data_IF_510407678909
#
_entry.id   IF_510407678909
#
_cell.length_a   1.000
_cell.length_b   1.000
_cell.length_c   1.000
_cell.angle_alpha   90.00
_cell.angle_beta   90.00
_cell.angle_gamma   90.00
#
_symmetry.space_group_name_H-M   'P 1'
#
loop_
_entity.id
_entity.type
_entity.pdbx_description
1 polymer ?
#
# COMPACT_ATOMS: atom_id res chain seq x y z
N UNK A 1 10.74 -24.78 0.32
CA UNK A 1 10.99 -23.31 1.18
C UNK A 1 11.04 -22.48 -0.44
N UNK A 2 10.92 -21.36 0.26
CA UNK A 2 10.83 -20.32 -1.28
C UNK A 2 11.93 -20.29 -2.06
N UNK A 3 11.95 -20.53 -3.20
CA UNK A 3 13.22 -20.31 -3.82
C UNK A 3 13.19 -19.64 -5.19
N UNK A 4 14.44 -18.78 -5.61
CA UNK A 4 14.09 -17.69 -6.69
C UNK A 4 15.65 -17.25 -7.44
N UNK A 5 16.24 -17.81 -6.91
CA UNK A 5 17.44 -18.04 -7.46
C UNK A 5 18.45 -18.74 -7.76
N UNK A 6 19.13 -19.44 -9.18
CA UNK A 6 19.30 -20.50 -9.43
C UNK A 6 20.84 -20.02 -9.95
N UNK A 7 21.84 -20.65 -9.85
CA UNK A 7 23.16 -20.72 -10.38
C UNK A 7 23.48 -21.69 -11.10
N UNK A 8 24.20 -21.06 -12.37
CA UNK A 8 25.11 -21.75 -13.23
C UNK A 8 26.01 -22.70 -13.26
N UNK A 9 25.94 -23.82 -13.65
CA UNK A 9 26.79 -24.92 -13.27
C UNK A 9 28.37 -24.44 -14.34
N UNK A 10 29.33 -23.95 -13.69
CA UNK A 10 30.47 -23.43 -14.16
C UNK A 10 31.57 -23.83 -13.63
N UNK A 11 31.51 -23.22 -12.59
CA UNK A 11 32.90 -23.83 -11.39
C UNK A 11 32.86 -24.88 -10.64
N UNK A 12 31.55 -25.61 -10.09
CA UNK A 12 31.25 -26.20 -9.17
C UNK A 12 30.51 -25.06 -7.92
N UNK A 13 30.24 -24.40 -8.83
CA UNK A 13 28.77 -23.42 -7.29
C UNK A 13 27.59 -24.04 -7.94
N UNK A 14 27.39 -24.63 -8.70
CA UNK A 14 26.00 -25.66 -8.87
C UNK A 14 26.07 -25.75 -7.45
N UNK A 15 26.45 -26.19 -6.90
CA UNK A 15 26.76 -26.22 -5.51
C UNK A 15 25.22 -26.10 -4.43
N UNK A 16 25.25 -24.60 -4.52
CA UNK A 16 24.91 -23.48 -4.09
C UNK A 16 22.93 -23.76 -4.46
N UNK A 17 22.73 -24.40 -5.64
CA UNK A 17 21.30 -24.66 -5.18
C UNK A 17 20.95 -25.83 -4.84
N UNK A 18 20.68 -25.74 -3.93
CA UNK A 18 20.09 -26.67 -2.65
C UNK A 18 18.99 -27.42 -3.29
N UNK A 19 18.73 -28.48 -2.38
CA UNK A 19 16.98 -28.93 -2.58
C UNK A 19 16.11 -27.83 -1.58
N UNK A 20 14.95 -27.69 -2.13
CA UNK A 20 14.59 -26.75 -1.73
C UNK A 20 12.81 -27.32 -1.34
N UNK A 21 12.65 -29.00 -1.95
CA UNK A 21 11.43 -29.19 -2.39
C UNK A 21 10.65 -29.37 -3.32
N UNK A 22 9.47 -29.77 -3.77
CA UNK A 22 8.70 -29.25 -5.40
C UNK A 22 9.44 -30.20 -5.78
N UNK A 23 10.65 -30.76 -6.38
CA UNK A 23 11.16 -31.12 -7.69
C UNK A 23 12.13 -29.94 -7.69
N UNK A 24 12.62 -29.03 -7.24
CA UNK A 24 13.07 -27.36 -7.33
C UNK A 24 14.56 -27.76 -6.77
N UNK A 25 15.71 -27.18 -7.41
CA UNK A 25 16.91 -26.89 -6.50
C UNK A 25 17.16 -25.59 -6.88
N UNK A 26 17.74 -24.90 -6.19
CA UNK A 26 18.17 -23.32 -5.84
C UNK A 26 18.69 -22.48 -4.76
N UNK A 27 18.81 -21.38 -4.68
CA UNK A 27 19.01 -20.46 -3.23
C UNK A 27 17.81 -20.32 -2.83
N UNK A 28 17.91 -20.62 -1.59
CA UNK A 28 16.62 -20.65 -0.83
C UNK A 28 16.41 -18.86 -0.22
N UNK A 29 15.71 -18.30 -0.32
CA UNK A 29 15.07 -16.75 -0.25
C UNK A 29 14.63 -16.02 0.69
N UNK A 30 14.80 -15.11 1.77
CA UNK A 30 14.40 -14.53 2.41
C UNK A 30 13.31 -13.43 2.80
N UNK A 31 13.11 -12.92 1.30
CA UNK A 31 12.93 -11.55 1.64
C UNK A 31 11.44 -12.05 1.79
N UNK A 32 10.80 -12.66 1.81
CA UNK A 32 9.01 -13.01 2.52
C UNK A 32 7.80 -12.85 0.58
N UNK A 33 8.73 -12.95 -0.35
CA UNK A 33 8.06 -12.35 -1.82
C UNK A 33 7.13 -13.23 -2.17
N UNK A 34 7.13 -14.24 -1.66
CA UNK A 34 5.94 -15.54 -2.23
C UNK A 34 4.53 -15.45 -1.24
N UNK A 35 4.96 -15.13 -0.10
CA UNK A 35 4.02 -14.87 1.21
C UNK A 35 3.00 -13.44 0.84
N UNK A 36 4.17 -12.75 0.32
CA UNK A 36 3.18 -11.31 -0.40
C UNK A 36 2.54 -11.37 -1.68
N UNK A 37 2.68 -12.14 -2.44
CA UNK A 37 2.07 -12.96 -3.72
C UNK A 37 0.91 -13.30 -3.56
N UNK A 38 1.02 -14.70 -2.87
CA UNK A 38 0.19 -15.12 -2.31
C UNK A 38 -1.27 -14.62 -1.23
N UNK A 39 -0.86 -13.38 -0.24
CA UNK A 39 -1.85 -12.61 0.01
C UNK A 39 -2.71 -11.48 -0.90
N UNK A 40 -1.71 -11.39 -2.60
CA UNK A 40 -2.31 -10.45 -3.33
C UNK A 40 -3.01 -11.22 -4.34
N UNK A 41 -3.24 -12.76 -4.08
CA UNK A 41 -3.99 -13.60 -4.65
C UNK A 41 -3.26 -14.17 -6.17
N UNK A 42 -1.92 -13.79 -6.23
CA UNK A 42 -0.79 -14.40 -7.28
C UNK A 42 -0.93 -16.28 -7.30
N UNK A 43 -1.67 -16.60 -8.25
CA UNK A 43 -1.92 -18.27 -8.33
C UNK A 43 -0.77 -18.82 -9.72
N UNK A 44 -0.62 -17.62 -10.43
CA UNK A 44 0.33 -18.94 -11.65
C UNK A 44 1.96 -17.43 -11.60
N UNK A 45 2.66 -17.82 -12.82
CA UNK A 45 3.69 -17.38 -13.30
C UNK A 45 3.44 -16.55 -14.45
N UNK A 46 2.40 -16.60 -14.89
CA UNK A 46 2.07 -15.54 -16.06
C UNK A 46 1.49 -14.10 -15.54
N UNK A 47 1.16 -14.29 -14.19
CA UNK A 47 0.30 -12.95 -13.43
C UNK A 47 1.91 -12.32 -12.86
N UNK A 48 2.81 -12.83 -12.35
CA UNK A 48 4.16 -12.55 -12.62
C UNK A 48 4.95 -11.90 -13.29
N UNK A 49 5.01 -12.80 -14.60
CA UNK A 49 5.18 -11.98 -15.76
C UNK A 49 4.88 -11.32 -15.88
N UNK A 50 3.49 -11.02 -16.03
CA UNK A 50 2.66 -9.47 -16.90
C UNK A 50 3.11 -8.47 -15.68
N UNK A 51 3.12 -8.45 -14.55
CA UNK A 51 3.37 -7.53 -13.36
C UNK A 51 4.82 -7.03 -14.07
N UNK A 52 5.84 -7.91 -13.84
CA UNK A 52 7.42 -7.56 -13.75
C UNK A 52 7.35 -7.03 -15.20
N UNK A 53 6.74 -7.30 -16.58
CA UNK A 53 6.44 -6.26 -18.10
C UNK A 53 6.25 -4.92 -17.27
N UNK A 54 5.02 -4.72 -17.00
CA UNK A 54 4.34 -3.60 -16.19
C UNK A 54 4.93 -2.80 -15.18
N UNK A 55 6.19 -3.27 -14.51
CA UNK A 55 6.86 -2.75 -13.82
C UNK A 55 8.02 -1.87 -14.33
N UNK A 56 8.26 -2.60 -15.78
CA UNK A 56 9.54 -1.97 -16.70
C UNK A 56 8.95 -1.04 -17.18
N UNK A 57 7.99 -1.16 -18.10
CA UNK A 57 7.30 -0.14 -18.74
C UNK A 57 7.07 1.12 -17.27
N UNK A 58 6.41 0.78 -16.29
CA UNK A 58 6.09 1.93 -15.47
C UNK A 58 7.77 2.55 -14.96
N UNK A 59 8.85 1.86 -14.73
CA UNK A 59 10.37 2.37 -14.54
C UNK A 59 10.89 3.22 -16.15
N UNK A 60 10.58 2.58 -16.99
CA UNK A 60 10.82 3.15 -18.53
C UNK A 60 10.12 4.84 -18.56
N UNK A 61 8.97 4.93 -17.96
CA UNK A 61 7.72 5.89 -18.08
C UNK A 61 8.28 7.14 -17.15
N UNK A 62 8.80 6.28 -15.79
CA UNK A 62 9.70 6.96 -14.57
C UNK A 62 11.01 8.11 -14.94
N UNK A 63 11.41 6.97 -15.68
CA UNK A 63 12.81 7.76 -16.36
C UNK A 63 12.68 9.00 -17.17
N UNK A 64 11.13 8.49 -18.06
CA UNK A 64 11.08 9.52 -19.19
C UNK A 64 10.21 11.02 -18.22
N UNK A 65 9.66 10.71 -17.37
CA UNK A 65 8.95 11.79 -16.57
C UNK A 65 10.19 12.84 -16.23
N UNK A 66 11.30 12.44 -15.97
CA UNK A 66 12.17 12.97 -14.98
C UNK A 66 13.21 14.01 -15.93
N UNK A 67 13.62 12.65 -17.33
CA UNK A 67 14.02 13.59 -18.20
C UNK A 67 13.03 14.63 -18.86
N UNK A 68 11.77 14.46 -19.11
CA UNK A 68 10.94 15.56 -19.23
C UNK A 68 10.75 17.00 -18.31
N UNK A 69 10.73 16.71 -17.01
CA UNK A 69 10.85 17.72 -16.34
C UNK A 69 11.65 17.72 -15.66
N UNK A 70 12.71 18.00 -16.28
CA UNK A 70 14.19 18.40 -16.21
C UNK A 70 14.43 19.41 -17.13
N UNK A 71 14.27 18.99 -18.54
CA UNK A 71 14.98 19.26 -20.05
C UNK A 71 13.63 20.09 -20.50
N UNK A 72 12.10 19.55 -20.61
CA UNK A 72 11.14 20.47 -21.57
C UNK A 72 10.43 21.28 -19.88
N UNK A 73 10.04 20.57 -19.56
CA UNK A 73 8.91 21.39 -18.66
C UNK A 73 9.50 21.58 -17.00
N UNK A 74 10.53 22.27 -16.80
CA UNK A 74 10.89 22.36 -15.36
C UNK A 74 10.30 23.11 -14.83
N UNK A 75 9.56 22.86 -13.75
CA UNK A 75 9.03 23.76 -13.01
C UNK A 75 9.54 24.33 -12.40
N UNK A 76 8.46 25.90 -11.93
CA UNK A 76 9.53 26.97 -11.13
C UNK A 76 9.34 26.86 -9.63
N UNK A 77 10.15 27.11 -9.07
CA UNK A 77 10.15 27.48 -7.62
C UNK A 77 8.74 27.85 -6.95
N UNK A 78 8.08 28.41 -7.89
CA UNK A 78 6.63 28.68 -6.93
C UNK A 78 6.18 27.31 -6.54
N UNK A 79 6.04 26.51 -7.31
CA UNK A 79 5.26 24.98 -7.69
C UNK A 79 5.95 24.07 -6.68
N UNK A 80 7.31 24.01 -6.23
CA UNK A 80 7.92 23.39 -5.47
C UNK A 80 7.85 23.96 -3.78
N UNK A 81 7.81 25.34 -3.75
CA UNK A 81 7.11 26.18 -2.46
C UNK A 81 5.87 25.90 -2.09
N UNK A 82 4.85 25.75 -2.67
CA UNK A 82 3.43 24.82 -2.95
C UNK A 82 2.99 24.14 -1.87
N UNK A 83 3.73 24.07 -0.47
CA UNK A 83 3.35 22.92 0.08
C UNK A 83 2.05 22.75 0.69
N UNK A 84 1.09 23.60 0.77
CA UNK A 84 -0.11 23.46 1.18
C UNK A 84 -0.74 22.32 0.06
N UNK A 85 -0.60 22.83 -1.08
CA UNK A 85 -0.99 22.17 -1.94
C UNK A 85 -0.64 20.55 -2.33
N UNK A 86 0.75 20.33 -2.24
CA UNK A 86 1.35 19.49 -1.78
C UNK A 86 1.23 18.48 -0.55
N UNK A 87 0.75 19.15 0.22
CA UNK A 87 0.44 18.32 1.37
C UNK A 87 -0.83 17.48 0.97
N UNK A 88 -1.80 18.71 0.88
CA UNK A 88 -3.32 17.89 0.09
C UNK A 88 -2.94 17.00 -0.74
N UNK A 89 -2.81 16.92 -2.02
CA UNK A 89 -2.21 15.68 -2.50
C UNK A 89 -1.68 14.94 -2.49
N UNK A 90 -0.28 14.46 -1.70
CA UNK A 90 -0.02 13.73 -0.69
C UNK A 90 -1.19 13.06 0.22
N UNK A 91 -1.69 14.03 1.31
CA UNK A 91 -2.10 13.06 1.83
C UNK A 91 -3.57 12.56 1.28
N UNK A 92 -4.45 13.63 0.50
CA UNK A 92 -5.35 12.37 -0.24
C UNK A 92 -5.64 11.89 -1.16
N UNK A 93 -4.42 12.14 -1.97
CA UNK A 93 -4.32 11.46 -3.38
C UNK A 93 -3.37 10.34 -3.01
N UNK A 94 -1.82 10.12 -2.44
CA UNK A 94 -0.99 9.46 -3.22
C UNK A 94 -1.32 8.14 -1.74
N UNK A 95 -1.83 8.77 -0.30
CA UNK A 95 -1.62 8.17 0.76
C UNK A 95 -3.48 7.74 0.62
N UNK A 96 -4.43 8.25 0.69
CA UNK A 96 -5.55 8.03 0.48
C UNK A 96 -6.59 7.39 -0.62
N UNK A 97 -5.50 8.16 -2.24
CA UNK A 97 -6.73 7.02 -3.45
C UNK A 97 -5.78 5.74 -3.22
N UNK A 98 -4.28 5.61 -2.86
CA UNK A 98 -3.39 4.80 -2.44
C UNK A 98 -4.07 3.51 -1.67
N UNK A 99 -4.12 3.79 -0.43
CA UNK A 99 -5.34 3.34 0.51
C UNK A 99 -6.76 2.77 -0.06
N UNK A 100 -7.09 3.31 -0.27
CA UNK A 100 -8.29 2.81 -1.47
C UNK A 100 -9.07 1.59 -2.98
N UNK A 101 -7.55 2.19 -3.25
CA UNK A 101 -7.18 1.65 -4.51
C UNK A 101 -6.86 -0.08 -3.70
N UNK A 102 -6.64 0.19 -2.93
CA UNK A 102 -5.30 -1.50 -2.24
C UNK A 102 -6.84 -1.94 -1.77
N UNK A 103 -7.44 -1.10 -0.50
CA UNK A 103 -8.70 -2.12 -0.47
C UNK A 103 -9.73 -2.69 -1.11
N UNK A 104 -9.52 -2.00 -2.25
CA UNK A 104 -10.85 -2.33 -3.55
C UNK A 104 -9.91 -3.80 -4.27
N UNK A 105 -8.94 -3.69 -4.50
CA UNK A 105 -8.15 -5.12 -4.62
C UNK A 105 -7.97 -5.87 -3.75
N UNK A 106 -7.84 -5.88 -2.43
CA UNK A 106 -8.27 -6.47 -1.42
C UNK A 106 -9.25 -7.27 -1.34
N UNK A 107 -10.66 -6.84 -1.51
CA UNK A 107 -11.52 -7.03 -1.32
C UNK A 107 -12.25 -7.55 -2.36
N UNK A 108 -11.86 -7.56 -3.63
CA UNK A 108 -12.49 -7.48 -5.07
C UNK A 108 -11.61 -9.36 -5.63
N UNK A 109 -10.25 -8.96 -5.16
CA UNK A 109 -9.06 -10.19 -5.39
C UNK A 109 -8.75 -10.52 -4.33
N UNK A 110 -7.87 -10.26 -3.55
CA UNK A 110 -7.20 -11.04 -2.53
C UNK A 110 -8.27 -11.77 -1.78
N UNK A 111 -8.83 -11.57 -1.22
CA UNK A 111 -10.02 -12.23 -0.53
C UNK A 111 -10.87 -13.16 -0.60
N UNK A 112 -11.44 -13.16 -2.01
CA UNK A 112 -12.05 -14.71 -2.95
C UNK A 112 -10.97 -15.68 -2.54
N UNK A 113 -9.79 -15.24 -3.51
CA UNK A 113 -8.96 -16.50 -3.77
C UNK A 113 -7.98 -16.68 -2.39
N UNK A 114 -7.53 -16.10 -1.66
CA UNK A 114 -7.30 -16.55 -0.37
C UNK A 114 -7.89 -17.43 0.70
N UNK A 115 -9.36 -17.03 0.18
CA UNK A 115 -10.52 -17.34 1.26
C UNK A 115 -10.65 -19.22 0.61
N UNK A 116 -10.58 -19.28 -0.86
CA UNK A 116 -10.60 -20.48 -1.08
C UNK A 116 -8.94 -21.29 -0.90
N UNK A 117 -7.63 -20.95 -1.24
CA UNK A 117 -6.36 -21.12 -0.74
C UNK A 117 -6.34 -21.69 0.72
N UNK A 118 -7.42 -21.33 1.48
CA UNK A 118 -7.26 -21.28 2.90
C UNK A 118 -8.44 -22.34 3.11
N UNK A 119 -8.91 -23.00 2.34
CA UNK A 119 -9.97 -24.00 2.72
C UNK A 119 -9.23 -24.89 1.43
N UNK A 120 -7.94 -24.90 1.20
CA UNK A 120 -7.25 -26.29 0.60
C UNK A 120 -7.86 -26.67 -0.82
N UNK A 121 -8.14 -25.91 -1.45
CA UNK A 121 -8.42 -25.88 -2.97
C UNK A 121 -6.74 -25.33 -4.02
N UNK A 122 -6.52 -26.07 -4.81
CA UNK A 122 -5.48 -25.98 -5.87
C UNK A 122 -5.59 -24.75 -6.50
N UNK A 123 -4.60 -23.86 -6.59
CA UNK A 123 -4.21 -22.77 -7.23
C UNK A 123 -4.82 -23.28 -8.46
N UNK A 124 -4.90 -24.22 -9.22
CA UNK A 124 -5.35 -24.45 -10.61
C UNK A 124 -6.89 -24.31 -11.16
N UNK A 125 -7.42 -24.62 -9.37
CA UNK A 125 -9.28 -24.80 -9.59
C UNK A 125 -9.08 -23.41 -9.33
N UNK A 126 -8.87 -22.64 -8.91
CA UNK A 126 -9.55 -21.14 -8.39
C UNK A 126 -10.20 -20.66 -9.58
N UNK A 127 -11.04 -20.09 -10.07
CA UNK A 127 -10.94 -19.17 -10.96
C UNK A 127 -10.46 -17.90 -11.24
N UNK A 128 -10.03 -17.09 -12.04
CA UNK A 128 -9.08 -16.37 -12.38
C UNK A 128 -9.66 -15.13 -11.89
N UNK A 129 -8.86 -14.21 -11.23
CA UNK A 129 -9.25 -12.84 -10.56
C UNK A 129 -10.37 -12.33 -11.61
N UNK A 130 -10.10 -11.94 -12.82
CA UNK A 130 -11.43 -11.66 -13.36
C UNK A 130 -12.87 -12.34 -13.29
N UNK A 131 -12.87 -13.65 -13.13
CA UNK A 131 -14.05 -14.08 -13.11
C UNK A 131 -15.09 -13.70 -11.46
N UNK A 132 -14.21 -13.42 -11.17
CA UNK A 132 -14.58 -12.91 -9.38
C UNK A 132 -15.16 -11.56 -9.74
N UNK A 133 -14.99 -10.85 -10.76
CA UNK A 133 -15.40 -9.21 -10.84
C UNK A 133 -16.88 -8.98 -11.70
N UNK A 134 -16.75 -10.30 -12.94
CA UNK A 134 -17.67 -10.02 -13.70
C UNK A 134 -18.69 -10.88 -13.30
N UNK A 135 -18.59 -12.44 -12.19
CA UNK A 135 -19.76 -13.05 -11.87
C UNK A 135 -19.82 -13.03 -10.30
N UNK A 136 -21.11 -11.99 -10.68
CA UNK A 136 -21.72 -11.99 -9.28
C UNK A 136 -21.76 -12.94 -8.34
N UNK A 137 -22.65 -14.51 -8.61
CA UNK A 137 -22.53 -15.52 -8.30
C UNK A 137 -21.43 -16.12 -7.33
N UNK A 138 -20.18 -15.89 -8.19
CA UNK A 138 -19.02 -16.71 -7.68
C UNK A 138 -18.83 -15.37 -6.15
N UNK A 139 -18.94 -14.74 -6.56
CA UNK A 139 -18.23 -13.23 -5.40
C UNK A 139 -19.52 -13.84 -4.02
N UNK A 140 -20.84 -14.26 -4.01
CA UNK A 140 -22.22 -14.33 -3.14
C UNK A 140 -21.56 -15.75 -3.03
N UNK A 141 -21.39 -16.48 -3.41
CA UNK A 141 -21.40 -17.73 -2.34
C UNK A 141 -20.20 -17.51 -1.18
N UNK A 142 -19.18 -16.60 -1.57
CA UNK A 142 -18.08 -16.71 -0.78
C UNK A 142 -18.20 -15.46 0.48
N UNK A 143 -19.36 -14.26 -0.09
CA UNK A 143 -19.59 -13.58 0.87
C UNK A 143 -20.70 -13.08 0.58
N UNK A 144 -21.84 -13.41 1.04
CA UNK A 144 -23.46 -12.95 0.79
C UNK A 144 -23.48 -11.90 0.78
N UNK A 145 -22.99 -10.88 1.40
CA UNK A 145 -23.71 -9.77 1.63
C UNK A 145 -23.56 -8.96 -0.28
N UNK A 146 -22.82 -9.33 -1.35
CA UNK A 146 -22.57 -8.84 -2.40
C UNK A 146 -24.06 -8.96 -3.07
N UNK A 147 -24.87 -9.83 -2.35
CA UNK A 147 -26.04 -9.81 -2.91
C UNK A 147 -26.35 -8.25 -2.93
N UNK A 148 -26.66 -7.87 -1.83
CA UNK A 148 -26.96 -6.60 -1.82
C UNK A 148 -26.48 -5.42 -2.36
N UNK A 149 -25.50 -5.15 -3.07
CA UNK A 149 -24.64 -4.80 -4.34
C UNK A 149 -24.32 -3.25 -3.28
N UNK A 150 -24.61 -1.73 -3.83
CA UNK A 150 -23.71 -0.79 -3.44
C UNK A 150 -25.27 -0.18 -2.72
N UNK A 151 -26.24 -0.86 -2.24
CA UNK A 151 -27.15 0.19 -1.73
C UNK A 151 -26.92 0.57 -0.12
N UNK A 152 -26.56 -0.73 0.60
CA UNK A 152 -25.98 -0.61 2.08
C UNK A 152 -25.15 0.92 2.03
N UNK A 153 -23.96 0.93 1.08
CA UNK A 153 -22.95 1.43 1.29
C UNK A 153 -23.69 3.30 1.17
N UNK A 154 -24.39 3.70 0.22
CA UNK A 154 -25.29 5.08 0.02
C UNK A 154 -26.35 5.36 0.83
N UNK A 155 -26.60 4.01 2.17
CA UNK A 155 -27.79 4.49 2.73
C UNK A 155 -26.85 4.59 4.37
N UNK A 156 -26.20 4.31 4.11
CA UNK A 156 -25.06 4.23 5.67
C UNK A 156 -25.33 3.07 6.54
N UNK A 157 -26.20 1.96 5.90
CA UNK A 157 -26.51 0.73 6.91
C UNK A 157 -25.09 -0.48 6.24
N UNK A 158 -24.16 0.20 6.89
CA UNK A 158 -22.56 -0.45 6.71
C UNK A 158 -22.35 -1.72 7.71
N UNK A 159 -23.25 -1.90 8.14
CA UNK A 159 -23.17 -3.44 9.11
C UNK A 159 -23.30 -4.31 8.39
N UNK A 160 -24.51 -4.05 7.22
CA UNK A 160 -24.30 -5.23 6.23
C UNK A 160 -23.14 -5.86 5.36
N UNK A 161 -21.89 -5.23 5.70
CA UNK A 161 -20.91 -5.88 4.74
C UNK A 161 -19.34 -6.27 5.33
N UNK A 162 -20.21 -7.40 6.81
CA UNK A 162 -19.26 -7.31 7.84
C UNK A 162 -18.64 -8.59 7.55
N UNK A 163 -19.09 -9.22 6.40
CA UNK A 163 -18.34 -10.70 6.10
C UNK A 163 -17.19 -10.61 5.34
N UNK A 164 -16.83 -9.28 4.74
CA UNK A 164 -15.42 -8.85 4.02
C UNK A 164 -15.03 -7.91 4.87
N UNK A 165 -15.90 -6.99 5.20
CA UNK A 165 -14.92 -5.64 6.41
C UNK A 165 -14.78 -6.57 7.82
N UNK A 166 -14.30 -7.14 8.09
CA UNK A 166 -14.07 -7.97 9.36
C UNK A 166 -13.40 -6.89 10.75
N UNK A 167 -13.42 -6.93 11.63
CA UNK A 167 -12.42 -6.61 12.75
C UNK A 167 -12.12 -7.83 14.23
N UNK A 168 -11.77 -8.99 13.45
CA UNK A 168 -11.64 -10.50 13.93
C UNK A 168 -10.81 -9.93 15.48
N UNK A 169 -9.24 -9.21 14.55
CA UNK A 169 -8.30 -8.81 15.83
C UNK A 169 -7.45 -9.63 16.16
N UNK A 170 -6.72 -10.15 15.80
CA UNK A 170 -5.65 -11.49 15.72
C UNK A 170 -4.77 -11.91 14.29
N UNK A 171 -5.02 -13.10 14.57
CA UNK A 171 -4.09 -14.55 13.37
C UNK A 171 -5.22 -15.44 12.68
N UNK A 172 -5.09 -15.44 11.45
CA UNK A 172 -6.11 -16.30 10.72
C UNK A 172 -5.18 -18.04 11.30
N UNK A 173 -5.97 -18.93 12.31
CA UNK A 173 -4.97 -20.09 12.89
C UNK A 173 -4.78 -20.81 11.18
N UNK A 174 -5.42 -20.75 10.05
CA UNK A 174 -4.90 -21.45 8.83
C UNK A 174 -3.72 -21.11 8.66
N UNK A 175 -2.92 -20.16 8.55
CA UNK A 175 -1.91 -19.08 7.38
C UNK A 175 -0.45 -18.82 9.06
N UNK A 176 -1.22 -18.06 10.04
CA UNK A 176 -0.44 -17.78 10.80
C UNK A 176 -0.22 -16.19 10.67
N UNK A 177 -0.89 -15.57 9.49
CA UNK A 177 -0.96 -14.53 9.07
C UNK A 177 -2.36 -13.58 9.88
N UNK A 178 -2.31 -12.36 9.88
CA UNK A 178 -3.34 -11.51 9.73
C UNK A 178 -4.32 -11.81 9.32
N UNK A 179 -6.04 -11.67 9.62
CA UNK A 179 -7.02 -11.78 8.50
C UNK A 179 -6.83 -10.70 7.35
N UNK A 180 -6.69 -11.24 6.47
CA UNK A 180 -6.86 -10.49 5.50
C UNK A 180 -8.33 -9.30 5.61
N UNK A 181 -9.39 -9.37 5.47
CA UNK A 181 -10.70 -9.37 5.95
C UNK A 181 -10.17 -7.96 6.67
N UNK A 182 -9.92 -7.97 8.07
CA UNK A 182 -9.60 -6.99 8.88
C UNK A 182 -8.70 -6.20 8.02
N UNK A 183 -7.64 -6.74 7.43
CA UNK A 183 -6.68 -5.53 6.99
C UNK A 183 -7.26 -4.70 5.74
N UNK A 184 -8.35 -5.58 4.83
CA UNK A 184 -9.07 -5.02 3.87
C UNK A 184 -10.01 -3.56 4.42
N UNK A 185 -10.48 -3.96 6.03
CA UNK A 185 -11.20 -2.86 6.36
C UNK A 185 -10.20 -1.78 7.09
N UNK A 186 -8.83 -2.25 7.46
CA UNK A 186 -8.09 -1.00 7.99
C UNK A 186 -7.47 -0.25 6.75
N UNK A 187 -7.39 -1.20 5.15
CA UNK A 187 -6.58 0.24 4.12
C UNK A 187 -8.07 0.81 4.20
N UNK A 188 -8.99 0.71 4.08
CA UNK A 188 -10.75 1.69 3.98
C UNK A 188 -10.28 2.47 4.94
N UNK A 189 -10.36 2.06 6.56
CA UNK A 189 -10.11 3.33 7.04
C UNK A 189 -9.08 4.48 7.03
N UNK A 190 -8.16 3.79 7.13
CA UNK A 190 -7.07 4.61 6.34
C UNK A 190 -7.48 5.35 5.13
N UNK A 191 -7.83 5.04 4.16
CA UNK A 191 -8.34 6.12 3.18
C UNK A 191 -9.25 7.23 3.41
N UNK A 192 -10.29 6.88 3.93
CA UNK A 192 -10.92 7.84 4.58
C UNK A 192 -10.33 8.75 5.37
N UNK A 193 -9.81 8.16 6.62
CA UNK A 193 -8.84 8.87 7.10
C UNK A 193 -7.69 10.24 6.15
N UNK A 194 -6.99 9.36 5.35
CA UNK A 194 -6.11 10.25 4.73
C UNK A 194 -6.90 10.93 3.98
N UNK A 195 -7.91 11.13 3.13
CA UNK A 195 -8.74 12.19 2.39
C UNK A 195 -9.39 12.91 2.80
N UNK A 196 -9.71 12.47 4.17
CA UNK A 196 -10.12 14.07 4.99
C UNK A 196 -9.21 14.74 5.63
N UNK A 197 -7.35 13.80 5.87
CA UNK A 197 -6.73 14.63 6.17
C UNK A 197 -6.19 16.05 5.18
N UNK A 198 -6.42 15.64 4.14
CA UNK A 198 -5.70 15.96 2.43
C UNK A 198 -6.95 17.25 2.26
N UNK A 199 -8.03 17.37 3.10
CA UNK A 199 -8.42 18.58 2.98
C UNK A 199 -8.48 19.66 3.91
N UNK A 200 -7.44 19.72 5.03
CA UNK A 200 -6.76 20.77 5.73
C UNK A 200 -6.60 22.18 5.45
N UNK A 201 -5.66 21.81 4.18
CA UNK A 201 -4.62 23.04 3.98
C UNK A 201 -5.15 23.88 3.14
N UNK A 202 -5.31 25.27 3.35
CA UNK A 202 -6.06 26.03 2.38
C UNK A 202 -5.16 26.40 0.77
N UNK A 203 -6.11 26.51 0.09
CA UNK A 203 -5.93 26.21 -1.45
C UNK A 203 -6.56 27.76 -1.81
N UNK A 204 -6.45 27.53 -3.15
CA UNK A 204 -7.22 28.69 -4.48
C UNK A 204 -8.73 28.70 -3.79
N UNK A 205 -9.72 28.09 -3.33
CA UNK A 205 -10.80 28.33 -2.82
C UNK A 205 -11.06 28.59 -1.59
N UNK A 206 -9.90 29.38 -0.57
CA UNK A 206 -10.15 30.22 -0.02
C UNK A 206 -10.40 29.46 1.11
N UNK A 207 -10.90 28.19 1.42
CA UNK A 207 -11.10 26.67 2.93
C UNK A 207 -10.00 26.61 3.02
N UNK A 208 -9.62 26.16 4.56
CA UNK A 208 -8.75 25.85 5.05
C UNK A 208 -8.25 26.73 5.66
N UNK A 209 -6.81 25.76 6.35
CA UNK A 209 -5.61 26.58 6.97
C UNK A 209 -4.20 26.88 6.57
N UNK A 210 -4.09 28.29 6.52
CA UNK A 210 -2.90 28.19 6.10
C UNK A 210 -1.50 27.49 7.43
N UNK A 211 -0.71 26.85 6.77
CA UNK A 211 0.39 26.11 7.49
C UNK A 211 1.34 27.69 8.23
N UNK A 212 1.43 28.36 7.50
CA UNK A 212 1.99 29.84 8.25
C UNK A 212 1.47 29.91 9.45
N UNK A 213 0.37 30.63 9.02
CA UNK A 213 -0.63 30.87 9.85
C UNK A 213 -0.88 30.12 11.08
N UNK A 214 -1.03 28.86 11.38
CA UNK A 214 -0.76 27.98 12.25
C UNK A 214 0.31 27.89 13.11
N UNK A 215 1.50 27.69 12.66
CA UNK A 215 2.72 27.71 13.22
C UNK A 215 2.92 28.81 13.92
N UNK A 216 2.90 30.49 12.85
CA UNK A 216 2.82 31.12 14.28
C UNK A 216 1.82 31.91 15.23
N UNK A 217 0.38 31.42 15.19
CA UNK A 217 -0.35 31.09 16.27
C UNK A 217 0.00 30.01 17.25
N UNK A 218 1.32 29.69 17.56
CA UNK A 218 1.54 28.60 18.80
C UNK A 218 2.63 29.22 19.05
N UNK A 219 2.50 30.10 20.00
CA UNK A 219 3.35 30.50 20.93
C UNK A 219 3.19 30.05 22.46
N UNK A 220 3.88 30.47 23.75
CA UNK A 220 3.64 30.27 24.46
C UNK A 220 4.85 30.99 25.82
N UNK A 221 4.51 31.44 26.53
CA UNK A 221 5.37 31.92 27.78
C UNK A 221 6.68 31.82 27.95
N UNK A 222 7.28 30.58 27.91
CA UNK A 222 8.73 30.02 27.91
C UNK A 222 9.42 30.18 26.55
N UNK A 223 8.59 30.25 25.17
CA UNK A 223 9.27 29.76 23.88
C UNK A 223 9.34 31.03 23.07
N UNK A 224 9.14 32.29 23.61
CA UNK A 224 9.39 33.67 23.05
C UNK A 224 8.26 33.96 21.99
N UNK A 225 9.16 33.87 20.57
CA UNK A 225 8.72 34.16 18.90
C UNK A 225 7.80 32.85 18.67
N UNK A 226 7.93 31.98 19.64
CA UNK A 226 7.44 30.10 19.10
C UNK A 226 8.07 30.00 17.81
N UNK A 227 7.14 28.98 16.61
CA UNK A 227 7.51 29.14 15.51
C UNK A 227 7.93 29.93 14.64
N UNK A 228 7.54 31.11 14.89
CA UNK A 228 8.28 32.08 13.79
C UNK A 228 9.72 31.51 12.89
N UNK A 229 9.45 31.79 11.53
CA UNK A 229 10.33 31.11 10.83
C UNK A 229 10.77 29.84 10.20
N UNK A 230 9.90 29.01 10.87
CA UNK A 230 10.42 27.42 10.63
C UNK A 230 9.40 27.34 8.89
N UNK A 231 8.22 28.03 8.90
CA UNK A 231 7.60 28.14 7.66
C UNK A 231 8.80 28.58 6.39
N UNK A 232 9.50 29.24 6.48
CA UNK A 232 10.73 30.10 6.19
C UNK A 232 11.42 28.90 5.63
N UNK A 233 12.19 28.29 6.96
CA UNK A 233 13.49 27.45 6.74
C UNK A 233 12.98 25.97 5.87
N UNK A 234 11.49 25.51 5.93
CA UNK A 234 11.02 24.09 5.72
C UNK A 234 10.44 24.84 3.98
N UNK A 235 10.34 26.04 3.55
CA UNK A 235 9.77 26.17 2.24
C UNK A 235 11.55 26.43 1.42
N UNK A 236 12.83 26.91 2.24
CA UNK A 236 13.78 27.40 1.40
C UNK A 236 14.52 26.31 1.45
N UNK A 237 15.01 25.61 2.74
CA UNK A 237 15.93 24.61 2.61
C UNK A 237 15.47 23.03 2.41
N UNK A 238 15.75 22.02 1.29
CA UNK A 238 15.50 20.89 1.25
C UNK A 238 16.44 20.26 1.94
N UNK A 239 17.70 20.51 2.33
CA UNK A 239 18.22 19.75 3.75
C UNK A 239 17.50 20.11 5.39
N UNK A 240 16.60 20.74 5.27
CA UNK A 240 15.92 20.88 6.29
C UNK A 240 14.52 20.09 5.92
N UNK A 241 14.23 20.03 5.06
CA UNK A 241 12.95 18.90 4.32
C UNK A 241 13.43 17.54 4.62
N UNK A 242 15.43 17.00 3.89
CA UNK A 242 15.87 16.27 4.20
C UNK A 242 16.07 15.62 5.57
N UNK A 243 16.28 16.65 6.33
CA UNK A 243 16.48 15.58 7.62
C UNK A 243 15.49 15.08 8.28
N UNK A 244 14.71 16.08 8.14
CA UNK A 244 12.90 15.29 9.13
C UNK A 244 12.53 14.58 8.51
N UNK A 245 12.67 14.20 6.82
CA UNK A 245 12.19 13.30 6.13
C UNK A 245 12.86 11.89 6.82
N UNK A 246 14.24 12.35 6.64
CA UNK A 246 14.98 10.45 7.11
C UNK A 246 15.07 10.59 8.62
N UNK A 247 15.10 11.39 9.39
CA UNK A 247 14.26 10.92 10.56
C UNK A 247 13.03 10.61 11.21
N UNK A 248 11.99 10.62 10.44
CA UNK A 248 10.87 9.86 10.68
C UNK A 248 10.45 8.69 9.97
N UNK A 249 11.06 8.54 8.64
CA UNK A 249 11.37 7.29 7.74
C UNK A 249 12.20 6.23 8.63
N UNK A 250 13.25 6.40 9.32
CA UNK A 250 14.50 5.82 9.71
C UNK A 250 13.30 4.98 10.83
N UNK A 251 12.61 6.21 11.74
CA UNK A 251 11.92 5.71 12.99
C UNK A 251 10.74 4.54 12.39
N UNK A 252 9.46 5.25 11.44
CA UNK A 252 9.04 4.44 11.03
C UNK A 252 9.40 3.49 10.21
N UNK A 253 10.63 3.09 9.75
CA UNK A 253 11.04 1.30 9.55
C UNK A 253 11.44 0.73 10.78
N UNK A 254 11.67 1.24 11.82
CA UNK A 254 12.17 0.66 13.05
C UNK A 254 11.02 0.07 13.73
N UNK A 255 9.82 0.99 13.27
CA UNK A 255 7.82 0.66 13.76
C UNK A 255 7.79 -0.67 13.23
N UNK A 256 8.01 -0.58 11.69
CA UNK A 256 7.56 -1.71 10.84
C UNK A 256 8.30 -2.48 11.32
N UNK A 257 9.50 -2.79 11.66
CA UNK A 257 10.06 -4.30 11.91
C UNK A 257 9.56 -4.63 13.22
N UNK A 258 9.12 -3.72 14.22
CA UNK A 258 8.35 -4.73 15.30
C UNK A 258 7.27 -5.14 15.05
N UNK A 259 6.25 -3.91 14.36
CA UNK A 259 4.65 -4.65 14.11
C UNK A 259 4.87 -5.79 13.46
N UNK A 260 5.79 -6.00 12.17
CA UNK A 260 5.89 -7.11 11.23
C UNK A 260 6.44 -8.67 11.88
N UNK A 261 7.50 -8.54 12.97
CA UNK A 261 7.28 -9.58 13.92
C UNK A 261 6.41 -10.20 14.77
N UNK A 262 5.91 -9.13 15.29
CA UNK A 262 4.83 -9.41 16.37
C UNK A 262 3.08 -9.65 16.00
N UNK A 263 3.30 -9.25 14.56
CA UNK A 263 1.82 -8.76 13.83
C UNK A 263 1.77 -10.21 12.29
N UNK A 264 2.54 -10.70 12.01
CA UNK A 264 2.85 -11.30 10.81
C UNK A 264 2.15 -10.83 9.62
N UNK A 265 1.73 -9.93 8.66
CA UNK A 265 0.61 -9.48 8.11
C UNK A 265 0.02 -10.57 6.47
N UNK A 266 1.00 -11.78 6.52
CA UNK A 266 1.26 -12.50 5.05
C UNK A 266 1.01 -14.00 5.70
N UNK A 267 0.15 -14.79 4.70
CA UNK A 267 0.15 -15.85 4.95
C UNK A 267 1.21 -17.01 4.23
#
# INVERSE_FOLDING_TARGET
KPSAQVVWPIVGQEILNGDVGGGFQGVQITSGFFQLWRASGITNEFELYATAIGGLFMAALMVFAGWFHYHKAAPKLEWFQNVESMMNHHLAGLLGLGCLGWAGHQIHIALPINKLLDAGISPQEIPLPHEFLVNRELICQLYPSFSKGIIPFFTLNWSEYADFLTFKGGLNPVTGGLWLSDTAHHHLALAVLFIVAGHMYRTNWGIGHSMKEILEAHKGPFTGEGHKGMYEILTSSWHAQLAINLAMMGSLSIIVAHHMYAMPPYP
#
